data_IF_613258928717
#
_entry.id   IF_613258928717
#
_cell.length_a   1.000
_cell.length_b   1.000
_cell.length_c   1.000
_cell.angle_alpha   90.00
_cell.angle_beta   90.00
_cell.angle_gamma   90.00
#
_symmetry.space_group_name_H-M   'P 1'
#
loop_
_entity.id
_entity.type
_entity.pdbx_description
1 polymer ?
#
# COMPACT_ATOMS: atom_id res chain seq x y z
N UNK A 1 0.73 7.46 -28.18
CA UNK A 1 0.01 8.57 -28.15
C UNK A 1 -0.46 8.16 -26.50
N UNK A 2 -0.25 8.28 -25.62
CA UNK A 2 -0.49 8.31 -24.00
C UNK A 2 -1.74 9.46 -23.86
N UNK A 3 -3.13 9.76 -23.40
CA UNK A 3 -3.50 10.68 -23.34
C UNK A 3 -3.32 11.73 -22.40
N UNK A 4 -3.22 12.76 -22.45
CA UNK A 4 -2.92 14.00 -21.61
C UNK A 4 -3.55 14.19 -20.47
N UNK A 5 -2.80 13.29 -19.61
CA UNK A 5 -2.19 13.08 -18.47
C UNK A 5 -1.70 11.69 -18.54
N UNK A 6 -0.37 11.39 -17.35
CA UNK A 6 0.20 10.17 -17.58
C UNK A 6 -0.64 9.23 -16.97
N UNK A 7 -0.06 7.90 -16.80
CA UNK A 7 -0.55 6.73 -16.16
C UNK A 7 -0.82 7.12 -14.58
N UNK A 8 -1.93 7.10 -14.21
CA UNK A 8 -1.57 7.66 -12.65
C UNK A 8 -1.89 5.75 -11.99
N UNK A 9 -1.37 5.52 -11.09
CA UNK A 9 -1.19 4.15 -10.38
C UNK A 9 -1.51 4.64 -9.15
N UNK A 10 -2.21 3.88 -8.23
CA UNK A 10 -2.79 4.22 -7.23
C UNK A 10 -2.84 3.15 -6.69
N UNK A 11 -2.52 2.80 -5.43
CA UNK A 11 -1.87 1.56 -5.21
C UNK A 11 -2.58 1.82 -3.32
N UNK A 12 -3.52 1.39 -2.67
CA UNK A 12 -4.04 1.05 -1.06
C UNK A 12 -3.07 -0.32 -0.64
N UNK A 13 -2.83 -0.41 0.67
CA UNK A 13 -2.38 -1.15 1.25
C UNK A 13 -3.50 -0.93 2.54
N UNK A 14 -4.09 -2.16 2.55
CA UNK A 14 -4.92 -2.26 3.99
C UNK A 14 -4.19 -3.24 5.13
N UNK A 15 -3.42 -2.85 6.29
CA UNK A 15 -2.84 -4.29 7.21
C UNK A 15 -3.22 -3.88 8.53
N UNK A 16 -2.97 -4.28 9.64
CA UNK A 16 -3.37 -3.93 10.84
C UNK A 16 -2.06 -3.43 10.94
N UNK A 17 -2.41 -2.44 12.17
CA UNK A 17 -1.25 -2.06 13.19
C UNK A 17 -0.34 -2.11 13.40
N UNK A 18 0.87 -2.07 14.31
CA UNK A 18 1.94 -2.58 14.61
C UNK A 18 3.22 -2.15 13.80
N UNK A 19 3.30 -2.36 13.07
CA UNK A 19 4.55 -1.80 11.72
C UNK A 19 5.45 -0.68 12.49
N UNK A 20 6.91 -1.18 12.33
CA UNK A 20 7.42 0.42 12.50
C UNK A 20 6.97 1.31 11.09
N UNK A 21 7.69 2.33 11.21
CA UNK A 21 7.83 3.71 10.07
C UNK A 21 8.61 3.41 8.97
N UNK A 22 9.93 2.75 9.87
CA UNK A 22 10.98 1.98 8.75
C UNK A 22 10.72 0.87 7.53
N UNK A 23 10.19 0.06 8.00
CA UNK A 23 9.36 -1.32 7.47
C UNK A 23 8.18 -0.14 6.37
N UNK A 24 7.26 0.18 6.78
CA UNK A 24 6.42 1.14 5.88
C UNK A 24 7.09 1.64 4.97
N UNK A 25 8.01 2.30 5.07
CA UNK A 25 9.12 3.16 4.34
C UNK A 25 9.57 2.04 3.14
N UNK A 26 9.82 0.63 3.74
CA UNK A 26 10.46 -0.04 2.97
C UNK A 26 9.33 -0.39 1.92
N UNK A 27 8.27 -0.68 2.31
CA UNK A 27 7.59 -1.43 1.72
C UNK A 27 6.68 -0.28 0.35
N UNK A 28 7.21 0.95 0.67
CA UNK A 28 6.85 1.82 -0.11
C UNK A 28 7.57 2.21 -1.15
N UNK A 29 8.50 2.14 -0.86
CA UNK A 29 9.50 2.27 -1.64
C UNK A 29 9.98 0.58 -2.75
N UNK A 30 9.86 -0.16 -2.36
CA UNK A 30 9.54 -1.56 -3.14
C UNK A 30 8.66 -1.40 -4.09
N UNK A 31 7.28 -1.42 -3.70
CA UNK A 31 6.29 -0.87 -4.47
C UNK A 31 6.33 -0.01 -5.26
N UNK A 32 6.83 1.14 -5.13
CA UNK A 32 6.81 2.23 -6.41
C UNK A 32 7.82 1.68 -7.07
N UNK A 33 9.11 1.21 -6.83
CA UNK A 33 10.13 1.21 -7.31
C UNK A 33 9.83 -0.03 -8.69
N UNK A 34 8.87 -1.44 -8.24
CA UNK A 34 8.11 -2.01 -9.15
C UNK A 34 7.03 -1.72 -10.01
N UNK A 35 6.47 -0.85 -9.44
CA UNK A 35 5.28 -0.13 -10.74
C UNK A 35 5.87 0.78 -11.73
N UNK A 36 7.00 1.32 -11.20
CA UNK A 36 7.83 2.15 -12.62
C UNK A 36 8.67 1.30 -13.18
N UNK A 37 9.28 0.10 -12.75
CA UNK A 37 9.79 -1.17 -13.55
C UNK A 37 9.36 -1.56 -14.99
N UNK A 38 7.91 -2.04 -14.48
CA UNK A 38 7.23 -2.54 -14.62
C UNK A 38 6.42 -2.36 -15.33
N UNK A 39 6.00 -0.95 -15.29
CA UNK A 39 5.11 -0.08 -16.33
C UNK A 39 5.18 1.21 -17.10
N UNK A 40 6.86 0.85 -17.17
CA UNK A 40 7.17 2.19 -17.61
C UNK A 40 6.89 3.45 -17.32
N UNK A 41 6.29 4.00 -16.14
CA UNK A 41 6.23 5.42 -15.58
C UNK A 41 6.65 6.11 -14.71
N UNK A 42 6.63 7.37 -14.59
CA UNK A 42 7.45 8.07 -13.74
C UNK A 42 6.60 8.16 -12.37
N UNK A 43 7.50 7.91 -11.59
CA UNK A 43 7.20 7.92 -10.30
C UNK A 43 6.46 8.83 -9.46
N UNK A 44 6.44 10.42 -10.04
CA UNK A 44 5.58 11.11 -9.49
C UNK A 44 3.80 10.68 -10.10
N UNK A 45 4.01 10.13 -10.58
CA UNK A 45 2.48 9.36 -11.31
C UNK A 45 1.80 8.07 -10.27
N UNK A 46 2.89 7.82 -9.01
CA UNK A 46 2.70 6.42 -8.31
C UNK A 46 2.14 7.15 -6.94
N UNK A 47 0.75 6.55 -6.63
CA UNK A 47 0.72 6.73 -5.40
C UNK A 47 0.45 5.43 -4.42
N UNK A 48 1.30 5.13 -3.15
CA UNK A 48 0.95 4.66 -2.38
C UNK A 48 0.54 4.84 -0.92
N UNK A 49 -0.80 4.91 -0.92
CA UNK A 49 -1.31 5.05 0.85
C UNK A 49 -1.23 3.66 1.62
N UNK A 50 -0.68 3.42 2.69
CA UNK A 50 -1.07 2.80 3.60
C UNK A 50 -2.22 3.26 4.82
N UNK A 51 -3.13 2.37 5.05
CA UNK A 51 -4.07 2.36 5.84
C UNK A 51 -4.14 1.08 6.82
N UNK A 52 -4.26 1.88 7.76
CA UNK A 52 -3.71 0.69 9.14
C UNK A 52 -5.38 1.09 9.81
N UNK A 53 -5.37 -0.14 10.21
CA UNK A 53 -6.89 -0.62 11.38
C UNK A 53 -6.33 -0.93 12.53
N UNK A 54 -6.87 -0.65 13.89
CA UNK A 54 -6.60 -1.47 14.50
C UNK A 54 -6.96 -2.76 15.04
N UNK A 55 -6.49 -3.52 15.75
CA UNK A 55 -6.90 -5.25 16.27
C UNK A 55 -8.14 -5.62 16.16
N UNK A 56 -8.91 -4.22 16.76
CA UNK A 56 -9.80 -4.79 17.37
C UNK A 56 -11.03 -4.18 16.07
N UNK A 57 -10.62 -2.86 14.99
CA UNK A 57 -11.48 -2.88 13.68
C UNK A 57 -11.05 -3.62 12.64
N UNK A 58 -10.44 -4.65 12.42
CA UNK A 58 -9.89 -5.76 11.75
C UNK A 58 -10.49 -6.92 11.86
N UNK A 59 -11.22 -7.91 10.72
CA UNK A 59 -11.38 -9.02 11.37
C UNK A 59 -11.33 -10.19 9.75
N UNK A 60 -10.87 -11.40 10.41
CA UNK A 60 -10.47 -12.14 8.64
C UNK A 60 -11.31 -13.50 9.67
N UNK A 61 -12.18 -13.95 8.63
CA UNK A 61 -13.31 -15.26 9.02
C UNK A 61 -14.35 -14.88 10.32
N UNK A 62 -14.54 -13.91 10.14
CA UNK A 62 -15.48 -13.55 11.42
C UNK A 62 -14.83 -13.18 12.61
N UNK A 63 -13.52 -13.57 12.55
CA UNK A 63 -13.10 -13.11 14.08
C UNK A 63 -12.10 -12.40 14.44
N UNK A 64 -12.02 -10.93 15.30
CA UNK A 64 -11.53 -9.78 15.18
C UNK A 64 -10.11 -10.22 15.28
N UNK A 65 -9.10 -9.11 14.71
CA UNK A 65 -7.52 -9.20 14.89
C UNK A 65 -7.03 -9.36 16.12
N UNK A 66 -7.76 -8.87 17.69
CA UNK A 66 -7.61 -8.86 18.83
C UNK A 66 -7.90 -10.30 18.97
N UNK A 67 -8.62 -10.64 19.33
CA UNK A 67 -9.12 -12.63 19.52
C UNK A 67 -8.44 -13.46 19.19
N UNK A 68 -6.95 -13.04 18.18
CA UNK A 68 -6.68 -13.95 17.51
C UNK A 68 -4.94 -14.16 18.22
N UNK A 69 -4.85 -15.31 18.93
CA UNK A 69 -3.33 -15.17 19.49
C UNK A 69 -2.85 -15.67 18.84
#
# INVERSE_FOLDING_TARGET
>A
MTAPGGISCRKFIYMVEGRTKDQKRGLIQDITQSVVQRLQVDAANVMVQIIESSRDNKAKGGVLFSERS
#
